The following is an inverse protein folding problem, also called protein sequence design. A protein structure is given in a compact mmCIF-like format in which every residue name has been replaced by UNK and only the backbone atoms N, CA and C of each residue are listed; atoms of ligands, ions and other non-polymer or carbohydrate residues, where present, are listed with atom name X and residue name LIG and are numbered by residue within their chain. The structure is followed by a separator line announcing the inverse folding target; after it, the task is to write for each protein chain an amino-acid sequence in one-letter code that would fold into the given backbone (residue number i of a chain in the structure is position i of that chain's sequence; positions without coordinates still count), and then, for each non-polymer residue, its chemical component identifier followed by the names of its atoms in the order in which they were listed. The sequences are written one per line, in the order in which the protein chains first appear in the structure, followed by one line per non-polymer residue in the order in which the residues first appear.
data_IF_930903018059
#
_entry.id   IF_930903018059
#
_cell.length_a   1.000
_cell.length_b   1.000
_cell.length_c   1.000
_cell.angle_alpha   90.00
_cell.angle_beta   90.00
_cell.angle_gamma   90.00
#
_symmetry.space_group_name_H-M   'P 1'
#
loop_
_entity.id
_entity.type
_entity.pdbx_description
1 polymer ?
#
# COMPACT_ATOMS: atom_id res chain seq x y z
N UNK A 1 13.85 2.65 -8.44
CA UNK A 1 12.71 2.79 -7.40
C UNK A 1 12.91 1.46 -7.01
N UNK A 2 12.84 0.90 -5.50
CA UNK A 2 12.28 0.13 -4.61
C UNK A 2 11.20 0.51 -4.18
N UNK A 3 10.85 -1.11 -4.84
CA UNK A 3 9.36 -1.35 -3.91
C UNK A 3 8.74 -1.81 -2.82
N UNK A 4 8.75 -1.94 -1.84
CA UNK A 4 8.24 -2.75 -0.71
C UNK A 4 7.05 -2.49 -0.60
N UNK A 5 6.27 -3.41 -0.62
CA UNK A 5 5.04 -4.05 -0.28
C UNK A 5 4.97 -5.05 0.82
N UNK A 6 4.23 -4.98 1.98
CA UNK A 6 3.69 -5.44 2.45
C UNK A 6 2.51 -5.93 2.92
N UNK A 7 1.95 -7.22 3.32
CA UNK A 7 0.55 -7.04 3.63
C UNK A 7 0.62 -7.95 4.99
N UNK A 8 -0.58 -7.92 5.33
CA UNK A 8 -1.07 -8.26 6.90
C UNK A 8 -1.90 -9.27 6.86
N UNK A 9 -1.99 -10.12 7.72
CA UNK A 9 -3.37 -11.28 7.83
C UNK A 9 -5.01 -10.94 7.59
N UNK A 10 -4.94 -9.62 7.42
CA UNK A 10 -5.89 -9.10 7.29
C UNK A 10 -6.60 -8.69 6.34
N UNK A 11 -5.37 -8.55 5.04
CA UNK A 11 -5.87 -8.07 3.54
C UNK A 11 -5.52 -6.33 3.76
N UNK A 12 -4.82 -6.04 4.96
CA UNK A 12 -4.34 -4.60 4.57
C UNK A 12 -2.62 -4.70 4.02
N UNK A 13 -2.78 -3.52 3.03
CA UNK A 13 -1.71 -3.51 1.90
C UNK A 13 -0.68 -2.43 2.30
N UNK A 14 0.67 -2.64 2.48
CA UNK A 14 1.60 -1.14 2.75
C UNK A 14 2.26 -1.26 1.45
N UNK A 15 2.22 0.42 1.16
CA UNK A 15 3.38 0.45 -0.49
C UNK A 15 4.10 1.31 0.33
N UNK A 16 5.58 1.03 0.01
CA UNK A 16 6.55 2.50 0.40
C UNK A 16 7.63 1.87 -0.82
N UNK A 17 7.92 3.18 -1.34
CA UNK A 17 8.61 3.27 -2.50
C UNK A 17 10.03 4.39 -1.68
N UNK A 18 11.48 4.26 -2.29
CA UNK A 18 12.86 4.91 -1.90
C UNK A 18 12.36 6.46 -2.13
N UNK A 19 11.65 6.83 -2.64
CA UNK A 19 11.14 8.39 -4.11
C UNK A 19 10.19 9.21 -3.01
N UNK A 20 9.44 8.23 -1.61
CA UNK A 20 9.26 8.91 -0.81
C UNK A 20 7.59 8.61 -1.32
N UNK A 21 6.97 7.97 -1.61
CA UNK A 21 5.59 7.43 -2.27
C UNK A 21 5.05 6.38 -1.12
N UNK A 22 3.97 6.65 -0.18
CA UNK A 22 3.67 5.59 0.67
C UNK A 22 2.06 5.81 -0.10
N UNK A 23 1.51 4.28 -0.02
CA UNK A 23 -0.20 4.01 0.25
C UNK A 23 -0.60 2.65 1.12
N UNK A 24 -1.63 3.30 1.14
CA UNK A 24 -2.22 2.02 2.37
C UNK A 24 -3.36 1.87 1.87
N UNK A 25 -3.71 0.07 1.79
CA UNK A 25 -5.38 -0.30 1.04
C UNK A 25 -5.43 -1.15 2.66
N UNK A 26 -7.00 -0.45 2.77
CA UNK A 26 -7.81 -0.94 3.89
C UNK A 26 -8.95 -0.68 4.35
N UNK A 27 -9.94 -1.43 4.78
CA UNK A 27 -11.31 -1.66 4.41
C UNK A 27 -11.49 -1.35 2.92
N UNK A 28 -10.98 -2.35 2.35
CA UNK A 28 -11.56 -2.07 0.35
C UNK A 28 -11.11 -0.86 -0.37
N UNK A 29 -10.32 0.21 0.04
CA UNK A 29 -9.78 0.65 -0.75
C UNK A 29 -8.51 1.51 -0.38
N UNK A 30 -7.97 1.92 -1.47
CA UNK A 30 -6.51 2.67 -1.68
C UNK A 30 -6.51 4.36 -0.57
N UNK A 31 -5.85 4.12 0.33
CA UNK A 31 -5.58 5.84 1.16
C UNK A 31 -4.01 5.71 0.63
N UNK A 32 -4.06 7.33 0.89
CA UNK A 32 -2.50 8.09 0.61
C UNK A 32 -1.63 7.77 1.91
N UNK A 33 -0.62 7.71 1.73
CA UNK A 33 0.19 7.63 3.14
C UNK A 33 0.05 6.17 3.62
N UNK A 34 0.56 6.27 4.94
CA UNK A 34 0.51 5.22 6.00
C UNK A 34 -0.71 5.46 6.71
N UNK A 35 -1.32 4.53 7.02
CA UNK A 35 -2.90 4.29 7.49
C UNK A 35 -3.20 3.24 8.42
N UNK A 36 -2.28 2.53 8.78
CA UNK A 36 -2.09 1.54 9.92
C UNK A 36 -1.95 1.95 11.29
N UNK A 37 -2.58 1.73 12.26
CA UNK A 37 -2.51 2.00 14.22
C UNK A 37 -0.99 0.95 14.38
N UNK A 38 -1.22 1.03 15.49
CA UNK A 38 -0.36 0.27 16.19
C UNK A 38 -0.82 -1.48 16.42
N UNK A 39 -1.89 -1.58 16.18
CA UNK A 39 -2.63 -2.94 16.19
C UNK A 39 -2.12 -3.35 14.59
N UNK A 40 -2.52 -2.80 14.06
CA UNK A 40 -2.37 -3.22 12.11
C UNK A 40 -0.65 -3.28 12.55
N UNK A 41 0.40 -3.14 12.65
CA UNK A 41 1.30 -3.23 12.94
C UNK A 41 2.09 -4.10 13.81
N UNK A 42 1.68 -4.54 14.84
CA UNK A 42 1.46 -5.61 15.31
C UNK A 42 0.62 -6.97 14.84
N UNK A 43 0.18 -6.91 13.85
CA UNK A 43 -0.11 -8.30 12.71
C UNK A 43 0.88 -8.23 12.11
N UNK A 44 1.16 -9.80 11.73
CA UNK A 44 2.12 -9.88 10.43
C UNK A 44 1.99 -9.84 9.33
N UNK A 45 3.21 -8.83 9.18
CA UNK A 45 3.32 -8.35 7.43
C UNK A 45 4.63 -9.37 6.88
N UNK A 46 4.10 -9.81 5.94
CA UNK A 46 4.84 -10.47 5.06
C UNK A 46 5.28 -9.63 4.11
N UNK A 47 6.89 -9.94 3.39
CA UNK A 47 7.07 -9.04 2.62
C UNK A 47 6.57 -9.54 1.11
N UNK A 48 6.44 -8.90 -0.27
CA UNK A 48 5.23 -9.41 -1.43
C UNK A 48 6.87 -9.26 -2.43
N UNK A 49 6.91 -10.68 -2.69
CA UNK A 49 7.92 -10.84 -4.13
C UNK A 49 7.97 -9.66 -5.62
N UNK A 50 8.85 -8.55 -5.53
CA UNK A 50 9.19 -7.98 -6.47
C UNK A 50 8.16 -7.71 -7.72
N UNK A 51 8.03 -8.92 -8.07
CA UNK A 51 7.03 -8.66 -9.58
C UNK A 51 5.56 -8.53 -8.83
N UNK A 52 5.47 -8.80 -7.87
CA UNK A 52 3.66 -8.78 -6.92
C UNK A 52 3.51 -7.09 -6.74
N UNK A 53 4.77 -6.67 -6.15
CA UNK A 53 4.87 -6.02 -5.46
C UNK A 53 4.53 -4.46 -6.62
N UNK A 54 5.30 -4.45 -7.96
CA UNK A 54 4.96 -3.39 -9.10
C UNK A 54 3.88 -3.42 -9.05
N UNK A 55 3.37 -4.62 -9.61
CA UNK A 55 1.42 -4.33 -9.56
C UNK A 55 0.79 -3.85 -8.29
N UNK A 56 1.17 -4.01 -7.27
CA UNK A 56 0.29 -3.92 -6.43
C UNK A 56 0.56 -1.68 -6.47
N UNK A 57 2.02 -1.92 -6.40
CA UNK A 57 2.41 -0.09 -6.71
C UNK A 57 1.71 0.40 -7.44
N UNK A 58 1.92 0.04 -9.21
CA UNK A 58 0.42 0.33 -10.03
C UNK A 58 -0.59 0.63 -9.68
N UNK A 59 -1.13 -0.58 -9.30
CA UNK A 59 -3.13 -0.18 -8.35
C UNK A 59 -3.53 0.74 -7.53
N UNK A 60 -2.32 1.20 -6.61
CA UNK A 60 -2.17 2.14 -5.99
C UNK A 60 -1.96 3.36 -6.40
N UNK A 61 -1.07 3.89 -7.42
CA UNK A 61 -0.99 4.72 -7.90
C UNK A 61 -2.12 5.18 -8.95
N UNK A 62 -3.00 4.15 -9.43
CA UNK A 62 -4.34 4.15 -10.26
C UNK A 62 -5.42 4.90 -9.47
N UNK A 63 -5.51 3.89 -8.63
CA UNK A 63 -6.37 3.90 -7.47
C UNK A 63 -6.43 5.30 -7.11
N UNK A 64 -5.43 6.38 -6.68
CA UNK A 64 -5.12 7.11 -6.23
C UNK A 64 -5.17 8.80 -6.84
N UNK A 65 -4.88 8.51 -8.17
CA UNK A 65 -5.04 9.57 -9.32
C UNK A 65 -6.61 9.50 -9.76
N UNK A 66 -7.26 8.43 -9.40
CA UNK A 66 -9.11 8.18 -9.81
C UNK A 66 -9.23 8.79 -8.76
N UNK A 67 -8.89 8.77 -7.58
CA UNK A 67 -9.95 9.54 -6.08
C UNK A 67 -9.53 11.34 -6.29
N UNK A 68 -8.02 11.31 -6.78
CA UNK A 68 -7.99 13.00 -6.67
C UNK A 68 -8.63 13.69 -8.00
N UNK A 69 -8.71 12.91 -8.64
CA UNK A 69 -9.84 13.76 -10.01
C UNK A 69 -11.31 14.01 -9.88
N UNK A 70 -11.62 13.36 -8.34
CA UNK A 70 -13.29 13.45 -8.64
C UNK A 70 -13.09 14.41 -7.56
N UNK A 71 -12.27 15.42 -6.68
CA UNK A 71 -12.33 16.52 -5.79
C UNK A 71 -12.57 17.92 -6.10
#
# INVERSE_FOLDING_TARGET
MLIEVSKNKYGGILVLTDDGFAASFKNGRWLDGIHFDASDQMDNHSLVPDSEAKKIYKQAKEALRKQSVVA
#
